data_IF_703937585906
#
_entry.id   IF_703937585906
#
_cell.length_a   1.000
_cell.length_b   1.000
_cell.length_c   1.000
_cell.angle_alpha   90.00
_cell.angle_beta   90.00
_cell.angle_gamma   90.00
#
_symmetry.space_group_name_H-M   'P 1'
#
loop_
_entity.id
_entity.type
_entity.pdbx_description
1 polymer ?
#
# COMPACT_ATOMS: atom_id res chain seq x y z
N UNK A 1 16.62 4.22 2.42
CA UNK A 1 16.82 3.54 3.76
C UNK A 1 17.03 4.81 4.08
N UNK A 2 16.05 4.61 5.42
CA UNK A 2 15.58 5.74 6.83
C UNK A 2 16.67 4.86 7.75
N UNK A 3 17.80 5.42 8.10
CA UNK A 3 18.51 4.54 9.14
C UNK A 3 18.44 5.02 10.31
N UNK A 4 17.05 6.00 10.85
CA UNK A 4 16.62 6.80 12.20
C UNK A 4 14.71 7.10 11.80
N UNK A 5 14.15 5.84 11.68
CA UNK A 5 12.56 6.38 11.11
C UNK A 5 12.47 7.39 9.76
N UNK A 6 12.02 6.96 9.00
CA UNK A 6 11.60 7.52 7.91
C UNK A 6 10.80 6.42 6.51
N UNK A 7 9.47 7.20 5.83
CA UNK A 7 9.07 6.14 4.99
C UNK A 7 10.51 5.78 3.71
N UNK A 8 10.25 4.27 4.12
CA UNK A 8 10.74 4.12 2.53
C UNK A 8 9.87 3.24 1.70
N UNK A 9 10.31 4.19 0.57
CA UNK A 9 9.51 3.51 -0.68
C UNK A 9 10.07 2.72 -1.36
N UNK A 10 9.29 1.97 -2.04
CA UNK A 10 9.83 0.53 -3.52
C UNK A 10 8.61 0.87 -4.24
N UNK A 11 9.60 1.09 -5.40
CA UNK A 11 9.07 0.39 -6.75
C UNK A 11 9.45 -0.77 -7.14
N UNK A 12 8.18 -1.37 -7.38
CA UNK A 12 8.54 -2.81 -7.89
C UNK A 12 7.37 -2.70 -9.49
N UNK A 13 8.30 -3.52 -10.06
CA UNK A 13 7.73 -3.97 -11.91
C UNK A 13 7.88 -4.93 -12.04
N UNK A 14 6.98 -5.60 -12.56
CA UNK A 14 6.65 -7.02 -12.94
C UNK A 14 6.19 -6.71 -14.22
N UNK A 15 6.79 -7.52 -15.66
CA UNK A 15 7.05 -7.48 -16.87
C UNK A 15 7.15 -8.88 -17.44
N UNK A 16 6.51 -9.41 -18.19
CA UNK A 16 6.91 -10.65 -19.81
C UNK A 16 7.81 -9.57 -20.34
N UNK A 17 7.94 -8.90 -20.45
CA UNK A 17 8.82 -7.83 -21.58
C UNK A 17 10.00 -6.77 -20.87
N UNK A 18 11.26 -6.70 -21.27
CA UNK A 18 12.21 -5.66 -20.32
C UNK A 18 11.88 -5.00 -19.88
N UNK A 19 12.46 -4.15 -18.85
CA UNK A 19 12.15 -2.88 -18.22
C UNK A 19 13.34 -2.14 -18.28
N UNK A 20 13.02 -1.17 -18.57
CA UNK A 20 13.81 -0.21 -18.92
C UNK A 20 14.38 1.08 -18.07
N UNK A 21 13.17 1.04 -17.30
CA UNK A 21 13.87 2.08 -16.02
C UNK A 21 12.64 1.00 -15.00
N UNK A 22 13.60 1.45 -13.31
CA UNK A 22 12.51 1.05 -12.19
C UNK A 22 12.13 1.81 -11.64
N UNK A 23 11.77 2.97 -12.00
CA UNK A 23 11.00 4.03 -11.36
C UNK A 23 9.75 3.86 -11.96
N UNK A 24 8.79 3.90 -11.33
CA UNK A 24 7.02 4.29 -11.70
C UNK A 24 6.61 5.92 -11.78
N UNK A 25 6.12 6.46 -12.83
CA UNK A 25 6.19 7.78 -12.76
C UNK A 25 4.67 8.42 -12.01
N UNK A 26 4.55 9.49 -11.95
CA UNK A 26 3.19 9.77 -11.20
C UNK A 26 2.37 9.40 -11.76
N UNK A 27 0.60 9.14 -11.77
CA UNK A 27 0.00 9.03 -12.31
C UNK A 27 -0.20 7.66 -13.28
N UNK A 28 0.78 6.49 -12.46
CA UNK A 28 1.05 5.20 -13.43
C UNK A 28 1.12 4.13 -12.78
N UNK A 29 0.78 4.36 -11.29
CA UNK A 29 0.78 2.92 -10.53
C UNK A 29 -0.07 2.13 -10.78
N UNK A 30 0.54 0.29 -10.82
CA UNK A 30 -1.18 0.47 -11.26
C UNK A 30 -1.82 -0.31 -9.71
N UNK A 31 -1.08 -0.51 -8.80
CA UNK A 31 -1.10 -0.40 -7.36
C UNK A 31 -0.34 0.27 -6.05
N UNK A 32 -0.78 0.63 -5.13
CA UNK A 32 -0.34 1.45 -4.19
C UNK A 32 -0.37 0.89 -2.95
N UNK A 33 0.66 0.38 -2.19
CA UNK A 33 0.36 -0.48 -1.07
C UNK A 33 1.27 0.25 -0.09
N UNK A 34 0.07 0.72 0.65
CA UNK A 34 0.34 1.84 2.21
C UNK A 34 0.49 1.12 3.14
N UNK A 35 1.04 1.30 4.65
CA UNK A 35 1.24 0.46 5.81
C UNK A 35 0.81 1.14 6.79
N UNK A 36 0.56 2.44 6.25
CA UNK A 36 -0.21 3.23 7.21
C UNK A 36 -1.22 4.35 6.54
N UNK A 37 -2.18 5.01 7.00
CA UNK A 37 -3.19 6.26 6.34
C UNK A 37 -2.35 7.66 5.88
N UNK A 38 -1.23 7.87 6.85
CA UNK A 38 -0.50 9.48 6.88
C UNK A 38 -0.01 9.12 4.97
N UNK A 39 0.41 7.97 4.73
CA UNK A 39 1.29 7.88 3.79
C UNK A 39 0.24 8.36 2.70
N UNK A 40 -1.21 8.16 2.35
CA UNK A 40 -1.82 8.18 1.28
C UNK A 40 -1.72 9.84 0.55
N UNK A 41 -1.59 11.02 1.92
CA UNK A 41 -0.73 12.06 1.80
C UNK A 41 0.03 12.39 1.12
N UNK A 42 0.95 11.06 0.85
CA UNK A 42 2.59 11.74 0.34
C UNK A 42 2.43 11.17 -1.42
N UNK A 43 1.09 10.10 -1.39
CA UNK A 43 1.37 8.94 -2.50
C UNK A 43 0.63 8.95 -3.53
N UNK A 44 -0.73 9.69 -2.74
CA UNK A 44 -1.72 9.49 -4.09
C UNK A 44 -1.51 10.27 -5.34
N UNK A 45 -0.51 10.79 -5.51
CA UNK A 45 -0.16 12.03 -6.90
C UNK A 45 0.59 10.65 -7.79
N UNK A 46 0.72 9.34 -7.20
CA UNK A 46 1.13 8.16 -8.51
C UNK A 46 0.05 7.35 -8.63
N UNK A 47 -0.98 7.20 -8.29
CA UNK A 47 -2.58 7.46 -8.34
C UNK A 47 -3.18 7.56 -10.13
N UNK A 48 -3.49 6.45 -11.07
CA UNK A 48 -4.08 6.54 -12.16
C UNK A 48 -5.67 6.89 -11.03
N UNK A 49 -6.81 6.68 -11.94
CA UNK A 49 -8.45 6.23 -11.95
C UNK A 49 -8.56 5.00 -11.69
N UNK A 50 -7.41 3.90 -12.48
CA UNK A 50 -8.03 2.61 -12.70
C UNK A 50 -6.96 1.83 -11.39
N UNK A 51 -5.90 2.72 -10.83
CA UNK A 51 -4.88 2.45 -9.59
C UNK A 51 -5.62 1.24 -8.53
N UNK A 52 -5.38 0.12 -8.28
CA UNK A 52 -5.89 -0.06 -6.77
C UNK A 52 -4.94 0.26 -6.08
N UNK A 53 -5.50 0.93 -4.76
CA UNK A 53 -5.28 1.06 -3.98
C UNK A 53 -5.39 0.32 -2.55
N UNK A 54 -4.30 -0.19 -1.55
CA UNK A 54 -4.53 -0.88 -0.09
C UNK A 54 -4.06 -0.27 1.05
N UNK A 55 -4.28 0.28 1.75
CA UNK A 55 -4.21 0.91 2.56
C UNK A 55 -4.13 0.05 3.85
N UNK A 56 -3.19 -0.17 4.92
CA UNK A 56 -3.44 -0.24 6.32
C UNK A 56 -3.95 0.83 7.18
N UNK A 57 -5.42 0.46 7.89
CA UNK A 57 -5.58 1.60 8.94
C UNK A 57 -5.08 1.85 10.01
N UNK A 58 -4.05 1.12 10.43
CA UNK A 58 -3.68 1.26 11.84
C UNK A 58 -2.34 2.41 11.66
N UNK A 59 -2.97 4.00 12.33
CA UNK A 59 -1.61 5.51 12.04
C UNK A 59 -0.60 4.97 12.91
N UNK A 60 0.63 5.23 12.57
CA UNK A 60 1.71 5.57 13.03
C UNK A 60 1.34 6.17 14.27
N UNK A 61 2.04 6.18 15.75
CA UNK A 61 2.04 7.19 17.09
C UNK A 61 2.89 8.23 16.55
N UNK A 62 2.80 8.74 16.26
CA UNK A 62 3.35 9.91 15.76
C UNK A 62 2.81 11.87 16.60
N UNK A 63 3.81 12.81 17.01
CA UNK A 63 3.19 13.47 17.87
C UNK A 63 2.61 14.72 16.63
N UNK A 64 1.13 15.16 16.49
CA UNK A 64 0.54 15.60 15.71
C UNK A 64 0.27 15.27 14.10
N UNK A 65 -0.68 14.11 14.54
CA UNK A 65 -0.82 13.08 13.71
C UNK A 65 -2.00 13.78 13.04
N UNK A 66 -2.43 13.96 11.60
CA UNK A 66 -3.04 14.91 11.30
C UNK A 66 -4.88 14.43 11.38
N UNK A 67 -5.73 14.62 11.49
CA UNK A 67 -7.58 13.73 11.62
C UNK A 67 -7.14 12.59 10.52
N UNK A 68 -7.93 11.44 11.24
CA UNK A 68 -7.60 10.22 11.04
C UNK A 68 -8.92 10.15 9.83
N UNK A 69 -9.66 10.74 10.33
CA UNK A 69 -11.31 10.38 9.86
C UNK A 69 -11.18 11.31 8.64
N UNK A 70 -10.65 12.75 8.26
CA UNK A 70 -10.35 13.66 7.39
C UNK A 70 -9.52 12.94 6.21
N UNK A 71 -8.64 11.83 6.28
CA UNK A 71 -7.55 10.67 5.76
C UNK A 71 -8.05 9.66 5.25
N UNK A 72 -9.10 9.39 5.95
CA UNK A 72 -9.73 7.72 5.56
C UNK A 72 -10.75 8.52 4.40
N UNK A 73 -11.16 9.48 4.62
CA UNK A 73 -12.05 10.00 3.87
C UNK A 73 -12.11 10.44 2.70
N UNK A 74 -10.30 10.81 2.63
CA UNK A 74 -9.49 11.15 1.22
C UNK A 74 -9.66 9.92 0.73
N UNK A 75 -8.60 8.90 1.44
CA UNK A 75 -8.62 7.78 0.57
C UNK A 75 -9.86 7.00 -0.04
N UNK A 76 -11.10 6.92 0.61
CA UNK A 76 -12.41 6.49 0.03
C UNK A 76 -12.69 6.72 -0.94
N UNK A 77 -12.37 7.89 -1.38
CA UNK A 77 -12.85 8.89 -2.42
C UNK A 77 -12.05 8.23 -4.10
N UNK A 78 -10.81 6.94 -3.80
CA UNK A 78 -10.69 6.13 -5.05
C UNK A 78 -11.30 5.32 -5.11
N UNK A 79 -12.29 5.16 -6.07
CA UNK A 79 -13.12 4.12 -6.35
C UNK A 79 -12.39 2.71 -6.23
N UNK A 80 -11.10 2.41 -6.27
CA UNK A 80 -10.43 1.06 -6.22
C UNK A 80 -9.74 1.11 -4.57
N UNK A 81 -10.12 1.84 -3.69
CA UNK A 81 -9.33 2.45 -2.24
C UNK A 81 -9.84 0.60 -1.50
N UNK A 82 -9.01 -0.02 -0.89
CA UNK A 82 -9.16 -1.15 0.12
C UNK A 82 -8.17 -1.07 1.78
N UNK A 83 -9.31 0.34 2.74
CA UNK A 83 -8.84 0.22 3.82
C UNK A 83 -8.98 -1.19 4.57
N UNK A 84 -8.06 -1.76 5.69
CA UNK A 84 -7.75 -2.97 6.28
C UNK A 84 -7.38 -2.65 7.56
N UNK A 85 -7.53 -3.51 8.44
CA UNK A 85 -6.81 -3.69 9.80
C UNK A 85 -6.08 -4.98 9.63
N UNK A 86 -4.96 -4.45 8.99
CA UNK A 86 -4.17 -5.30 8.88
C UNK A 86 -3.34 -6.00 9.69
N UNK A 87 -2.94 -4.93 10.71
CA UNK A 87 -2.71 -5.75 12.85
C UNK A 87 -3.69 -6.58 12.94
N UNK A 88 -4.79 -6.62 13.16
CA UNK A 88 -6.23 -7.36 13.49
C UNK A 88 -6.30 -8.63 13.12
N UNK A 89 -5.79 -8.95 11.56
CA UNK A 89 -5.63 -10.02 10.75
C UNK A 89 -4.56 -10.13 11.19
N UNK A 90 -2.84 -10.03 11.25
CA UNK A 90 -2.25 -10.09 11.44
C UNK A 90 -1.94 -11.45 13.15
N UNK A 91 -2.80 -10.33 13.51
CA UNK A 91 -2.69 -10.99 15.28
C UNK A 91 -3.46 -11.87 15.03
N UNK A 92 -4.87 -12.08 14.78
CA UNK A 92 -5.67 -13.19 14.28
C UNK A 92 -4.47 -14.71 13.99
N UNK A 93 -3.95 -14.19 13.24
CA UNK A 93 -2.48 -15.33 12.46
C UNK A 93 -1.62 -15.52 13.09
N UNK A 94 -1.78 -15.30 14.78
CA UNK A 94 -0.51 -15.27 15.60
C UNK A 94 0.78 -14.72 16.10
N UNK A 95 1.00 -13.47 14.94
CA UNK A 95 2.15 -12.80 14.68
C UNK A 95 1.44 -11.06 13.94
N UNK A 96 1.63 -10.65 14.71
CA UNK A 96 1.76 -9.17 14.53
C UNK A 96 2.53 -8.49 13.31
N UNK A 97 3.76 -9.19 13.21
CA UNK A 97 4.91 -8.82 12.22
C UNK A 97 4.46 -9.18 10.70
N UNK A 98 3.39 -10.10 10.61
CA UNK A 98 2.66 -10.04 9.44
C UNK A 98 2.15 -9.46 8.70
N UNK A 99 1.84 -8.14 9.00
CA UNK A 99 1.07 -7.52 8.81
C UNK A 99 1.39 -7.27 7.27
N UNK A 100 2.88 -7.08 6.79
CA UNK A 100 2.87 -6.51 5.35
C UNK A 100 2.47 -7.95 4.52
N UNK A 101 2.67 -8.87 4.95
CA UNK A 101 1.94 -10.86 4.30
C UNK A 101 0.73 -10.06 4.36
N UNK A 102 -0.30 -10.13 5.12
CA UNK A 102 -1.93 -9.59 5.15
C UNK A 102 -2.01 -8.39 3.95
N UNK A 103 -1.56 -7.82 4.08
CA UNK A 103 -1.46 -6.71 2.69
C UNK A 103 -1.18 -7.21 1.40
N UNK A 104 -0.11 -7.85 1.31
CA UNK A 104 0.67 -8.80 0.47
C UNK A 104 -0.43 -10.01 -0.14
N UNK A 105 -1.13 -10.41 0.74
CA UNK A 105 -2.41 -11.57 0.13
C UNK A 105 -3.53 -10.94 -0.45
N UNK A 106 -3.92 -9.81 0.32
CA UNK A 106 -4.72 -8.47 -0.71
C UNK A 106 -4.57 -8.63 -1.95
N UNK A 107 -3.45 -7.52 -2.02
CA UNK A 107 -3.10 -7.68 -3.59
C UNK A 107 -2.34 -8.29 -4.56
N UNK A 108 -2.41 -9.77 -3.91
CA UNK A 108 -1.70 -10.68 -4.84
C UNK A 108 -2.77 -11.14 -5.84
N UNK A 109 -4.43 -11.27 -5.51
CA UNK A 109 -5.28 -11.31 -6.29
C UNK A 109 -5.10 -10.19 -7.62
N UNK A 110 -3.98 -9.03 -7.86
CA UNK A 110 -3.98 -8.28 -8.95
C UNK A 110 -3.22 -8.76 -9.28
N UNK A 111 -2.23 -9.31 -9.29
CA UNK A 111 -0.70 -9.60 -9.57
C UNK A 111 -0.70 -10.52 -10.86
N UNK A 112 0.05 -10.09 -11.83
CA UNK A 112 -0.51 -11.09 -13.08
C UNK A 112 0.44 -12.32 -13.06
N UNK A 113 -0.14 -13.20 -11.92
CA UNK A 113 0.81 -14.62 -11.53
C UNK A 113 -0.40 -15.32 -11.65
N UNK A 114 -0.04 -16.69 -11.84
CA UNK A 114 -1.00 -17.97 -12.40
C UNK A 114 -0.81 -18.45 -10.78
N UNK A 115 -1.57 -19.55 -10.42
CA UNK A 115 -1.90 -20.02 -9.41
C UNK A 115 -0.49 -21.07 -8.95
N UNK A 116 -0.48 -21.43 -10.11
CA UNK A 116 0.80 -22.75 -10.28
C UNK A 116 2.03 -22.54 -9.36
N UNK A 117 2.32 -20.75 -9.30
CA UNK A 117 3.62 -20.62 -8.70
C UNK A 117 3.34 -20.23 -7.14
N UNK A 118 1.93 -20.78 -6.73
CA UNK A 118 1.48 -20.78 -5.41
C UNK A 118 1.47 -22.35 -4.34
#
# INVERSE_FOLDING_TARGET
MAQRGGSVVTHIRLSDSEIYSPLIPKGRVNILLLFEPLEALRYMDYLNRNSILVVNKNPLKIANYPDLDKIIAEIDRHENSTIVDALEIAKRAGNILTQNIVLLGIVSKYLPLDKRHF
#
